data_IF_353016573826
#
_entry.id   IF_353016573826
#
_cell.length_a   1.000
_cell.length_b   1.000
_cell.length_c   1.000
_cell.angle_alpha   90.00
_cell.angle_beta   90.00
_cell.angle_gamma   90.00
#
_symmetry.space_group_name_H-M   'P 1'
#
loop_
_entity.id
_entity.type
_entity.pdbx_description
1 polymer ?
2 polymer ?
3 non-polymer ?
4 non-polymer ?
5 water ?
#
# COMPACT_ATOMS: atom_id res chain seq x y z
N UNK A 33 23.25 -10.78 7.25
CA UNK A 33 22.70 -9.70 6.41
C UNK A 33 21.82 -8.73 7.17
N UNK A 34 21.91 -7.42 6.86
CA UNK A 34 21.08 -6.40 7.51
C UNK A 34 19.59 -6.64 7.20
N UNK A 35 18.71 -6.25 8.13
CA UNK A 35 17.28 -6.44 7.98
C UNK A 35 16.72 -5.69 6.75
N UNK A 36 17.15 -4.45 6.50
CA UNK A 36 16.68 -3.67 5.35
C UNK A 36 17.15 -4.32 4.00
N UNK A 37 18.32 -4.99 4.01
CA UNK A 37 18.80 -5.69 2.82
C UNK A 37 17.89 -6.91 2.49
N UNK A 38 17.29 -7.55 3.53
CA UNK A 38 16.34 -8.66 3.37
C UNK A 38 14.98 -8.13 2.84
N UNK A 39 14.61 -6.90 3.24
CA UNK A 39 13.40 -6.24 2.71
C UNK A 39 13.63 -5.87 1.24
N UNK A 40 14.87 -5.47 0.90
CA UNK A 40 15.22 -5.09 -0.46
C UNK A 40 15.11 -6.25 -1.46
N UNK A 41 15.68 -7.42 -1.15
CA UNK A 41 15.69 -8.57 -2.07
C UNK A 41 14.32 -9.12 -2.38
N UNK A 42 13.33 -8.92 -1.50
CA UNK A 42 11.96 -9.44 -1.69
C UNK A 42 11.03 -8.43 -2.41
N UNK A 43 11.58 -7.28 -2.88
CA UNK A 43 10.82 -6.29 -3.64
C UNK A 43 10.18 -6.94 -4.88
N UNK A 44 8.85 -6.83 -5.06
CA UNK A 44 8.20 -7.51 -6.19
C UNK A 44 8.72 -7.09 -7.57
N UNK A 45 8.58 -8.00 -8.53
CA UNK A 45 8.92 -7.73 -9.92
C UNK A 45 7.89 -6.73 -10.51
N UNK A 46 8.31 -6.01 -11.57
CA UNK A 46 7.51 -5.06 -12.34
C UNK A 46 6.28 -5.75 -12.91
N UNK A 47 5.11 -5.12 -12.75
CA UNK A 47 3.89 -5.66 -13.33
C UNK A 47 3.38 -4.68 -14.39
N UNK A 48 3.05 -5.21 -15.57
CA UNK A 48 2.47 -4.43 -16.68
C UNK A 48 0.95 -4.55 -16.61
N UNK A 49 0.25 -3.48 -16.99
CA UNK A 49 -1.21 -3.42 -16.99
C UNK A 49 -1.84 -4.17 -18.17
N UNK A 50 -1.10 -4.31 -19.28
CA UNK A 50 -1.59 -4.91 -20.52
C UNK A 50 -2.55 -3.98 -21.22
N UNK A 51 -2.32 -2.67 -21.09
CA UNK A 51 -3.18 -1.63 -21.66
C UNK A 51 -2.90 -1.35 -23.15
N UNK A 52 -3.91 -1.61 -24.00
CA UNK A 52 -3.82 -1.36 -25.45
C UNK A 52 -3.95 0.14 -25.74
N UNK A 53 -2.80 0.80 -25.93
CA UNK A 53 -2.66 2.23 -26.22
C UNK A 53 -3.21 2.66 -27.60
N UNK A 54 -3.53 1.68 -28.48
CA UNK A 54 -4.05 1.91 -29.85
C UNK A 54 -5.58 2.08 -29.86
N UNK A 55 -6.20 1.88 -28.68
CA UNK A 55 -7.64 2.03 -28.46
C UNK A 55 -7.76 3.33 -27.62
N UNK A 56 -8.73 4.23 -27.90
CA UNK A 56 -8.81 5.47 -27.10
C UNK A 56 -9.09 5.24 -25.60
N UNK A 57 -8.72 6.22 -24.79
CA UNK A 57 -8.86 6.19 -23.32
C UNK A 57 -10.30 6.47 -22.89
N UNK A 58 -10.64 6.03 -21.69
CA UNK A 58 -11.90 6.34 -21.01
C UNK A 58 -11.65 6.06 -19.53
N UNK A 59 -12.34 6.79 -18.66
CA UNK A 59 -12.16 6.61 -17.21
C UNK A 59 -12.54 5.18 -16.79
N UNK A 60 -13.70 4.70 -17.25
CA UNK A 60 -14.21 3.36 -16.97
C UNK A 60 -13.20 2.29 -17.39
N UNK A 61 -12.61 2.42 -18.57
CA UNK A 61 -11.62 1.52 -19.14
C UNK A 61 -10.34 1.49 -18.28
N UNK A 62 -9.84 2.69 -17.90
CA UNK A 62 -8.63 2.80 -17.07
C UNK A 62 -8.87 2.23 -15.68
N UNK A 63 -10.00 2.58 -15.04
CA UNK A 63 -10.37 2.07 -13.72
C UNK A 63 -10.49 0.56 -13.72
N UNK A 64 -11.09 -0.03 -14.79
CA UNK A 64 -11.23 -1.50 -14.94
C UNK A 64 -9.85 -2.18 -15.02
N UNK A 65 -8.97 -1.70 -15.94
CA UNK A 65 -7.61 -2.21 -16.14
C UNK A 65 -6.80 -2.09 -14.82
N UNK A 66 -6.91 -0.95 -14.12
CA UNK A 66 -6.19 -0.74 -12.87
C UNK A 66 -6.70 -1.66 -11.74
N UNK A 67 -8.00 -2.01 -11.76
CA UNK A 67 -8.52 -2.96 -10.76
C UNK A 67 -7.89 -4.33 -11.03
N UNK A 68 -7.78 -4.72 -12.32
CA UNK A 68 -7.15 -6.00 -12.70
C UNK A 68 -5.69 -6.03 -12.27
N UNK A 69 -4.96 -4.95 -12.54
CA UNK A 69 -3.57 -4.77 -12.15
C UNK A 69 -3.43 -4.84 -10.59
N UNK A 70 -4.35 -4.18 -9.89
CA UNK A 70 -4.42 -4.16 -8.43
C UNK A 70 -4.55 -5.55 -7.82
N UNK A 71 -5.39 -6.40 -8.43
CA UNK A 71 -5.57 -7.77 -7.98
C UNK A 71 -4.27 -8.55 -8.10
N UNK A 72 -3.56 -8.37 -9.25
CA UNK A 72 -2.26 -9.02 -9.51
C UNK A 72 -1.16 -8.53 -8.52
N UNK A 73 -1.20 -7.24 -8.18
CA UNK A 73 -0.27 -6.64 -7.20
C UNK A 73 -0.54 -7.22 -5.82
N UNK A 74 -1.82 -7.42 -5.46
CA UNK A 74 -2.15 -7.97 -4.14
C UNK A 74 -1.77 -9.44 -4.00
N UNK A 75 -1.85 -10.21 -5.10
CA UNK A 75 -1.40 -11.62 -5.10
C UNK A 75 0.11 -11.62 -4.85
N UNK A 76 0.87 -10.74 -5.54
CA UNK A 76 2.31 -10.62 -5.36
C UNK A 76 2.66 -10.09 -3.96
N UNK A 77 1.76 -9.25 -3.36
CA UNK A 77 1.94 -8.70 -2.01
C UNK A 77 1.84 -9.79 -0.95
N UNK A 78 1.06 -10.85 -1.19
CA UNK A 78 0.99 -12.02 -0.27
C UNK A 78 2.38 -12.72 -0.23
N UNK A 79 2.94 -12.98 -1.40
CA UNK A 79 4.23 -13.63 -1.54
C UNK A 79 5.31 -12.75 -0.90
N UNK A 80 5.18 -11.42 -1.06
CA UNK A 80 6.10 -10.44 -0.47
C UNK A 80 6.05 -10.53 1.07
N UNK A 81 4.84 -10.43 1.66
CA UNK A 81 4.62 -10.44 3.10
C UNK A 81 5.16 -11.71 3.77
N UNK A 82 4.93 -12.89 3.16
CA UNK A 82 5.42 -14.17 3.71
C UNK A 82 6.95 -14.22 3.82
N UNK A 83 7.66 -13.41 3.01
CA UNK A 83 9.12 -13.37 3.03
C UNK A 83 9.68 -12.26 3.98
N UNK A 84 8.79 -11.41 4.55
CA UNK A 84 9.21 -10.38 5.50
C UNK A 84 9.64 -11.06 6.80
N UNK A 85 10.90 -10.88 7.29
CA UNK A 85 11.30 -11.56 8.55
C UNK A 85 10.35 -11.25 9.71
N UNK A 86 9.86 -12.31 10.35
CA UNK A 86 8.92 -12.23 11.46
C UNK A 86 7.46 -12.48 11.09
N UNK A 87 7.02 -12.07 9.88
CA UNK A 87 5.62 -12.18 9.44
C UNK A 87 5.02 -13.58 9.53
N UNK A 88 5.74 -14.63 9.08
CA UNK A 88 5.21 -15.99 9.12
C UNK A 88 5.21 -16.60 10.52
N UNK A 89 5.75 -15.87 11.52
CA UNK A 89 5.70 -16.35 12.91
C UNK A 89 4.40 -15.93 13.59
N UNK A 90 3.65 -15.01 12.97
CA UNK A 90 2.35 -14.57 13.48
C UNK A 90 1.33 -15.67 13.19
N UNK A 91 0.25 -15.70 13.95
CA UNK A 91 -0.85 -16.64 13.70
C UNK A 91 -1.35 -16.39 12.28
N UNK A 92 -1.72 -17.45 11.56
CA UNK A 92 -2.27 -17.36 10.20
C UNK A 92 -3.43 -16.34 10.08
N UNK A 93 -4.32 -16.27 11.09
CA UNK A 93 -5.43 -15.31 11.09
C UNK A 93 -4.92 -13.87 11.12
N UNK A 94 -3.78 -13.61 11.81
CA UNK A 94 -3.16 -12.29 11.92
C UNK A 94 -2.53 -11.90 10.61
N UNK A 95 -1.92 -12.86 9.91
CA UNK A 95 -1.33 -12.65 8.59
C UNK A 95 -2.43 -12.20 7.61
N UNK A 96 -3.58 -12.86 7.64
CA UNK A 96 -4.74 -12.52 6.82
C UNK A 96 -5.28 -11.16 7.20
N UNK A 97 -5.45 -10.90 8.51
CA UNK A 97 -5.95 -9.63 9.05
C UNK A 97 -5.12 -8.44 8.54
N UNK A 98 -3.80 -8.54 8.68
CA UNK A 98 -2.88 -7.45 8.29
C UNK A 98 -2.88 -7.18 6.80
N UNK A 99 -2.91 -8.24 5.96
CA UNK A 99 -2.96 -8.02 4.50
C UNK A 99 -4.28 -7.38 4.07
N UNK A 100 -5.38 -7.77 4.75
CA UNK A 100 -6.72 -7.23 4.46
C UNK A 100 -6.89 -5.78 4.89
N UNK A 101 -6.29 -5.35 6.00
CA UNK A 101 -6.38 -3.92 6.37
C UNK A 101 -5.49 -3.03 5.50
N UNK A 102 -4.25 -3.48 5.21
CA UNK A 102 -3.21 -2.65 4.60
C UNK A 102 -3.15 -2.63 3.10
N UNK A 103 -3.91 -3.52 2.42
CA UNK A 103 -3.92 -3.67 0.96
C UNK A 103 -3.76 -2.34 0.22
N UNK A 104 -4.67 -1.39 0.45
CA UNK A 104 -4.67 -0.10 -0.21
C UNK A 104 -3.48 0.79 0.20
N UNK A 105 -3.02 0.74 1.49
CA UNK A 105 -1.84 1.55 1.83
C UNK A 105 -0.60 1.03 1.14
N UNK A 106 -0.46 -0.30 1.02
CA UNK A 106 0.64 -0.91 0.28
C UNK A 106 0.62 -0.50 -1.21
N UNK A 107 -0.53 -0.59 -1.86
CA UNK A 107 -0.63 -0.23 -3.28
C UNK A 107 -0.38 1.25 -3.55
N UNK A 108 -1.00 2.15 -2.74
CA UNK A 108 -0.82 3.60 -2.89
C UNK A 108 0.63 4.00 -2.58
N UNK A 109 1.23 3.41 -1.51
CA UNK A 109 2.60 3.75 -1.15
C UNK A 109 3.60 3.31 -2.22
N UNK A 110 3.45 2.07 -2.74
CA UNK A 110 4.33 1.56 -3.79
C UNK A 110 4.13 2.35 -5.07
N UNK A 111 2.86 2.76 -5.35
CA UNK A 111 2.54 3.59 -6.53
C UNK A 111 3.21 4.97 -6.39
N UNK A 112 3.10 5.58 -5.20
CA UNK A 112 3.72 6.86 -4.88
C UNK A 112 5.21 6.84 -5.15
N UNK A 113 5.88 5.72 -4.74
CA UNK A 113 7.31 5.48 -4.94
C UNK A 113 7.67 5.42 -6.42
N UNK A 114 6.95 4.57 -7.21
CA UNK A 114 7.19 4.44 -8.66
C UNK A 114 7.04 5.78 -9.35
N UNK A 115 6.02 6.56 -8.95
CA UNK A 115 5.71 7.87 -9.51
C UNK A 115 6.80 8.90 -9.21
N UNK A 116 7.26 8.91 -7.96
CA UNK A 116 8.35 9.77 -7.49
C UNK A 116 9.68 9.43 -8.22
N UNK A 117 9.98 8.12 -8.40
CA UNK A 117 11.18 7.64 -9.09
C UNK A 117 11.16 7.87 -10.59
N UNK A 118 10.01 7.56 -11.25
CA UNK A 118 9.90 7.65 -12.70
C UNK A 118 9.70 9.06 -13.24
N UNK A 119 9.25 10.02 -12.40
CA UNK A 119 9.05 11.40 -12.84
C UNK A 119 9.09 12.45 -11.75
N UNK A 120 9.73 13.59 -12.05
CA UNK A 120 9.76 14.76 -11.18
C UNK A 120 8.71 15.71 -11.76
N UNK A 121 7.48 15.17 -11.92
CA UNK A 121 6.27 15.81 -12.46
C UNK A 121 5.03 15.13 -11.83
N UNK A 122 3.82 15.69 -12.11
CA UNK A 122 2.56 15.18 -11.59
C UNK A 122 2.01 14.05 -12.47
N UNK A 123 2.66 12.89 -12.41
CA UNK A 123 2.27 11.67 -13.12
C UNK A 123 2.05 10.53 -12.14
N UNK A 124 1.07 9.67 -12.41
CA UNK A 124 0.89 8.48 -11.59
C UNK A 124 1.39 7.30 -12.44
N UNK A 125 2.51 6.69 -12.01
CA UNK A 125 3.12 5.58 -12.75
C UNK A 125 2.62 4.21 -12.25
N UNK A 126 1.36 3.88 -12.54
CA UNK A 126 0.73 2.61 -12.12
C UNK A 126 1.50 1.40 -12.67
N UNK A 127 1.88 1.50 -13.95
CA UNK A 127 2.61 0.47 -14.68
C UNK A 127 3.40 1.19 -15.80
N UNK A 128 4.50 0.57 -16.33
CA UNK A 128 5.23 1.22 -17.44
C UNK A 128 4.37 1.48 -18.69
N UNK A 129 3.37 0.61 -18.94
CA UNK A 129 2.47 0.74 -20.09
C UNK A 129 1.15 1.48 -19.74
N UNK A 130 1.04 2.03 -18.52
CA UNK A 130 -0.14 2.78 -18.11
C UNK A 130 0.24 3.84 -17.08
N UNK A 131 0.55 5.02 -17.59
CA UNK A 131 0.93 6.17 -16.79
C UNK A 131 -0.20 7.18 -16.90
N UNK A 132 -0.69 7.68 -15.76
CA UNK A 132 -1.73 8.69 -15.75
C UNK A 132 -1.05 10.05 -15.88
N UNK A 133 -0.99 10.54 -17.13
CA UNK A 133 -0.41 11.82 -17.52
C UNK A 133 -1.41 12.97 -17.27
N UNK A 134 -1.03 14.20 -17.71
CA UNK A 134 -1.87 15.39 -17.59
C UNK A 134 -3.19 15.25 -18.38
N UNK A 135 -3.12 14.67 -19.60
CA UNK A 135 -4.27 14.43 -20.49
C UNK A 135 -5.27 13.42 -19.91
N UNK A 136 -4.76 12.34 -19.27
CA UNK A 136 -5.61 11.32 -18.67
C UNK A 136 -6.30 11.83 -17.43
N UNK A 137 -5.68 12.77 -16.70
CA UNK A 137 -6.33 13.33 -15.53
C UNK A 137 -7.45 14.33 -15.87
N UNK A 138 -7.55 14.74 -17.14
CA UNK A 138 -8.64 15.62 -17.61
C UNK A 138 -9.88 14.79 -17.95
N UNK A 139 -9.75 13.43 -18.01
CA UNK A 139 -10.86 12.51 -18.28
C UNK A 139 -11.90 12.62 -17.17
N UNK A 140 -13.21 12.57 -17.49
CA UNK A 140 -14.22 12.79 -16.44
C UNK A 140 -14.09 11.86 -15.25
N UNK A 141 -14.09 12.47 -14.04
CA UNK A 141 -14.03 11.79 -12.75
C UNK A 141 -12.67 11.12 -12.43
N UNK A 142 -11.64 11.28 -13.28
CA UNK A 142 -10.30 10.73 -13.06
C UNK A 142 -9.57 11.31 -11.83
N UNK A 143 -9.47 12.66 -11.77
CA UNK A 143 -8.77 13.43 -10.73
C UNK A 143 -9.17 13.13 -9.27
N UNK A 144 -10.47 12.89 -9.03
CA UNK A 144 -11.07 12.61 -7.72
C UNK A 144 -10.26 11.62 -6.89
N UNK A 145 -9.95 10.46 -7.48
CA UNK A 145 -9.18 9.41 -6.85
C UNK A 145 -7.68 9.71 -6.93
N UNK A 146 -7.23 10.19 -8.11
CA UNK A 146 -5.84 10.52 -8.44
C UNK A 146 -5.17 11.52 -7.50
N UNK A 147 -5.91 12.53 -7.02
CA UNK A 147 -5.34 13.55 -6.13
C UNK A 147 -4.82 12.96 -4.82
N UNK A 148 -5.45 11.90 -4.30
CA UNK A 148 -5.03 11.25 -3.06
C UNK A 148 -3.70 10.52 -3.25
N UNK A 149 -3.53 9.88 -4.42
CA UNK A 149 -2.33 9.16 -4.79
C UNK A 149 -1.21 10.13 -5.15
N UNK A 150 -1.55 11.27 -5.83
CA UNK A 150 -0.58 12.33 -6.17
C UNK A 150 0.02 12.92 -4.90
N UNK A 151 -0.77 13.03 -3.82
CA UNK A 151 -0.31 13.50 -2.51
C UNK A 151 0.84 12.63 -1.96
N UNK A 152 0.74 11.28 -2.13
CA UNK A 152 1.76 10.35 -1.64
C UNK A 152 3.09 10.62 -2.34
N UNK A 153 3.11 10.61 -3.68
CA UNK A 153 4.33 10.85 -4.46
C UNK A 153 4.87 12.24 -4.23
N UNK A 154 3.97 13.26 -4.07
CA UNK A 154 4.35 14.66 -3.80
C UNK A 154 5.14 14.75 -2.47
N UNK A 155 4.67 14.03 -1.43
CA UNK A 155 5.28 13.95 -0.10
C UNK A 155 6.64 13.22 -0.08
N UNK A 156 6.76 12.08 -0.80
CA UNK A 156 8.02 11.33 -0.91
C UNK A 156 9.08 12.21 -1.58
N UNK A 157 8.66 12.99 -2.60
CA UNK A 157 9.50 13.93 -3.35
C UNK A 157 9.91 15.14 -2.49
N UNK A 158 8.94 15.72 -1.75
CA UNK A 158 9.19 16.85 -0.86
C UNK A 158 10.17 16.48 0.26
N UNK A 159 10.01 15.27 0.82
CA UNK A 159 10.86 14.78 1.91
C UNK A 159 12.14 14.10 1.42
N UNK A 160 12.29 13.92 0.08
CA UNK A 160 13.44 13.26 -0.56
C UNK A 160 13.75 11.89 0.09
N UNK A 161 12.69 11.09 0.23
CA UNK A 161 12.74 9.75 0.84
C UNK A 161 13.72 8.81 0.08
N UNK A 162 14.56 8.10 0.84
CA UNK A 162 15.56 7.19 0.28
C UNK A 162 14.95 5.82 0.08
N UNK A 163 15.62 4.97 -0.70
CA UNK A 163 15.21 3.61 -0.98
C UNK A 163 15.08 2.81 0.33
N UNK A 164 16.08 2.89 1.21
CA UNK A 164 16.07 2.19 2.51
C UNK A 164 14.96 2.66 3.47
N UNK A 165 14.73 3.98 3.56
CA UNK A 165 13.63 4.53 4.37
C UNK A 165 12.31 4.02 3.83
N UNK A 166 12.14 4.05 2.49
CA UNK A 166 10.95 3.56 1.78
C UNK A 166 10.61 2.09 2.11
N UNK A 167 11.62 1.22 2.07
CA UNK A 167 11.43 -0.22 2.35
C UNK A 167 10.95 -0.46 3.77
N UNK A 168 11.55 0.23 4.76
CA UNK A 168 11.17 0.15 6.18
C UNK A 168 9.74 0.66 6.34
N UNK A 169 9.41 1.83 5.76
CA UNK A 169 8.08 2.46 5.79
C UNK A 169 7.00 1.55 5.15
N UNK A 170 7.31 0.88 4.01
CA UNK A 170 6.33 0.01 3.35
C UNK A 170 5.99 -1.20 4.23
N UNK A 171 6.99 -1.79 4.90
CA UNK A 171 6.75 -2.89 5.83
C UNK A 171 5.88 -2.42 7.02
N UNK A 172 6.14 -1.21 7.51
CA UNK A 172 5.39 -0.61 8.60
C UNK A 172 3.96 -0.30 8.23
N UNK A 173 3.67 -0.07 6.93
CA UNK A 173 2.28 0.11 6.47
C UNK A 173 1.53 -1.21 6.55
N UNK A 174 2.22 -2.35 6.32
CA UNK A 174 1.59 -3.67 6.48
C UNK A 174 1.15 -3.86 7.95
N UNK A 175 1.91 -3.29 8.89
CA UNK A 175 1.69 -3.38 10.34
C UNK A 175 1.06 -2.11 10.94
N UNK A 176 0.29 -1.34 10.15
CA UNK A 176 -0.23 -0.05 10.60
C UNK A 176 -1.65 -0.07 11.21
N UNK A 177 -2.39 -1.20 11.11
CA UNK A 177 -3.75 -1.35 11.68
C UNK A 177 -3.92 -2.76 12.19
N UNK A 178 -4.69 -2.91 13.28
CA UNK A 178 -4.97 -4.22 13.89
C UNK A 178 -6.47 -4.24 14.25
N UNK A 179 -7.10 -5.39 14.59
CA UNK A 179 -8.53 -5.35 15.01
C UNK A 179 -8.69 -4.57 16.31
N UNK A 180 -9.90 -4.02 16.58
CA UNK A 180 -10.09 -3.27 17.83
C UNK A 180 -9.78 -4.11 19.08
N UNK A 181 -9.98 -5.45 19.02
CA UNK A 181 -9.64 -6.33 20.15
C UNK A 181 -8.25 -6.96 20.01
N UNK A 182 -7.45 -6.43 19.09
CA UNK A 182 -6.08 -6.86 18.84
C UNK A 182 -5.94 -8.18 18.12
N UNK A 183 -4.71 -8.58 17.87
CA UNK A 183 -4.35 -9.80 17.16
C UNK A 183 -4.24 -11.01 18.09
N UNK A 184 -4.18 -12.22 17.52
CA UNK A 184 -3.99 -13.46 18.27
C UNK A 184 -2.56 -13.46 18.81
N UNK A 185 -1.58 -12.98 18.01
CA UNK A 185 -0.16 -12.89 18.38
C UNK A 185 0.25 -11.42 18.59
N UNK A 186 -0.56 -10.67 19.39
CA UNK A 186 -0.36 -9.23 19.65
C UNK A 186 1.03 -8.88 20.19
N UNK A 187 1.52 -9.65 21.19
CA UNK A 187 2.83 -9.45 21.82
C UNK A 187 3.95 -9.59 20.80
N UNK A 188 3.92 -10.67 19.99
CA UNK A 188 4.92 -10.90 18.94
C UNK A 188 4.85 -9.79 17.85
N UNK A 189 3.63 -9.38 17.46
CA UNK A 189 3.39 -8.28 16.49
C UNK A 189 4.04 -6.99 16.98
N UNK A 190 3.82 -6.63 18.27
CA UNK A 190 4.40 -5.43 18.90
C UNK A 190 5.93 -5.46 18.83
N UNK A 191 6.53 -6.64 19.08
CA UNK A 191 7.98 -6.86 18.98
C UNK A 191 8.48 -6.70 17.52
N UNK A 192 7.73 -7.25 16.53
CA UNK A 192 8.08 -7.15 15.10
C UNK A 192 7.99 -5.70 14.63
N UNK A 193 6.89 -5.04 14.96
CA UNK A 193 6.64 -3.65 14.58
C UNK A 193 7.75 -2.72 15.15
N UNK A 194 8.07 -2.85 16.44
CA UNK A 194 9.14 -2.07 17.07
C UNK A 194 10.48 -2.28 16.34
N UNK A 195 10.80 -3.55 15.97
CA UNK A 195 11.99 -3.91 15.20
C UNK A 195 12.07 -3.11 13.88
N UNK A 196 10.95 -3.02 13.11
CA UNK A 196 10.93 -2.27 11.85
C UNK A 196 10.91 -0.75 12.08
N UNK A 197 10.39 -0.27 13.23
CA UNK A 197 10.47 1.15 13.61
C UNK A 197 11.98 1.50 13.80
N UNK A 198 12.76 0.60 14.48
CA UNK A 198 14.20 0.78 14.71
C UNK A 198 14.97 0.73 13.38
N UNK A 199 14.52 -0.13 12.44
CA UNK A 199 15.09 -0.24 11.09
C UNK A 199 14.94 1.07 10.34
N UNK A 200 13.76 1.74 10.48
CA UNK A 200 13.55 3.06 9.87
C UNK A 200 14.56 4.07 10.49
N UNK A 201 14.70 4.00 11.82
CA UNK A 201 15.68 4.81 12.56
C UNK A 201 17.08 4.64 12.00
N UNK A 202 17.54 3.37 11.82
CA UNK A 202 18.86 3.06 11.24
C UNK A 202 19.03 3.60 9.81
N UNK A 203 17.99 3.46 8.95
CA UNK A 203 17.98 3.99 7.58
C UNK A 203 18.16 5.51 7.57
N UNK A 204 17.47 6.22 8.49
CA UNK A 204 17.53 7.68 8.66
C UNK A 204 18.95 8.15 9.02
N UNK A 205 19.61 7.48 10.01
CA UNK A 205 20.98 7.79 10.50
C UNK A 205 22.00 7.73 9.35
N UNK A 206 21.85 6.77 8.40
CA UNK A 206 22.72 6.59 7.23
C UNK A 206 22.85 7.84 6.33
N UNK A 207 21.83 8.76 6.37
CA UNK A 207 21.84 10.01 5.60
C UNK A 207 22.96 11.00 6.07
N UNK A 208 23.72 10.59 7.13
CA UNK A 208 24.87 11.28 7.73
C UNK A 208 24.56 12.70 8.27
N UNK A 209 23.35 12.86 8.83
CA UNK A 209 22.91 14.11 9.43
C UNK A 209 23.22 14.18 10.92
N UNK A 210 23.01 15.35 11.54
CA UNK A 210 23.26 15.48 12.98
C UNK A 210 22.08 14.93 13.78
N UNK A 211 22.26 14.75 15.11
CA UNK A 211 21.25 14.23 16.04
C UNK A 211 19.89 14.97 15.94
N UNK A 212 19.93 16.32 15.79
CA UNK A 212 18.74 17.17 15.67
C UNK A 212 18.00 17.00 14.33
N UNK A 213 18.76 16.82 13.23
CA UNK A 213 18.21 16.66 11.89
C UNK A 213 17.58 15.27 11.76
N UNK A 214 18.19 14.28 12.43
CA UNK A 214 17.72 12.89 12.46
C UNK A 214 16.40 12.78 13.23
N UNK A 215 16.26 13.58 14.33
CA UNK A 215 15.02 13.61 15.12
C UNK A 215 13.88 14.25 14.32
N UNK A 216 14.20 15.31 13.54
CA UNK A 216 13.25 16.01 12.65
C UNK A 216 12.81 15.06 11.52
N UNK A 217 13.77 14.32 10.91
CA UNK A 217 13.48 13.37 9.84
C UNK A 217 12.59 12.23 10.34
N UNK A 218 12.91 11.64 11.51
CA UNK A 218 12.12 10.56 12.06
C UNK A 218 10.68 11.00 12.26
N UNK A 219 10.50 12.22 12.78
CA UNK A 219 9.22 12.89 13.00
C UNK A 219 8.46 13.04 11.68
N UNK A 220 9.14 13.58 10.64
CA UNK A 220 8.58 13.85 9.32
C UNK A 220 8.11 12.58 8.61
N UNK A 221 8.95 11.52 8.59
CA UNK A 221 8.63 10.24 7.95
C UNK A 221 7.51 9.49 8.66
N UNK A 222 7.47 9.54 10.02
CA UNK A 222 6.41 8.91 10.82
C UNK A 222 5.09 9.72 10.68
N UNK A 223 5.20 11.02 10.41
CA UNK A 223 4.05 11.88 10.16
C UNK A 223 3.45 11.49 8.79
N UNK A 224 4.31 11.26 7.78
CA UNK A 224 3.84 10.78 6.48
C UNK A 224 3.12 9.40 6.64
N UNK A 225 3.70 8.48 7.44
CA UNK A 225 3.11 7.16 7.72
C UNK A 225 1.70 7.33 8.33
N UNK A 226 1.57 8.23 9.30
CA UNK A 226 0.29 8.53 9.96
C UNK A 226 -0.73 9.03 8.95
N UNK A 227 -0.31 9.96 8.06
CA UNK A 227 -1.16 10.55 7.04
C UNK A 227 -1.67 9.52 6.00
N UNK A 228 -0.98 8.36 5.83
CA UNK A 228 -1.43 7.31 4.91
C UNK A 228 -2.79 6.78 5.36
N UNK A 229 -3.10 6.78 6.67
CA UNK A 229 -4.44 6.40 7.16
C UNK A 229 -5.52 7.29 6.50
N UNK A 230 -5.28 8.63 6.42
CA UNK A 230 -6.23 9.60 5.83
C UNK A 230 -6.31 9.44 4.33
N UNK A 231 -5.15 9.27 3.66
CA UNK A 231 -5.06 9.01 2.22
C UNK A 231 -5.92 7.78 1.85
N UNK A 232 -5.75 6.68 2.61
CA UNK A 232 -6.40 5.40 2.39
C UNK A 232 -7.90 5.48 2.70
N UNK A 233 -8.29 6.23 3.73
CA UNK A 233 -9.70 6.41 4.07
C UNK A 233 -10.46 7.07 2.89
N UNK A 234 -9.82 8.06 2.24
CA UNK A 234 -10.38 8.75 1.06
C UNK A 234 -10.43 7.81 -0.12
N UNK A 235 -9.36 7.01 -0.37
CA UNK A 235 -9.33 6.03 -1.49
C UNK A 235 -10.38 4.94 -1.29
N UNK A 236 -10.53 4.46 -0.05
CA UNK A 236 -11.51 3.42 0.28
C UNK A 236 -12.95 3.90 0.21
N UNK A 237 -13.25 5.16 0.59
CA UNK A 237 -14.60 5.69 0.50
C UNK A 237 -15.12 5.55 -0.93
N UNK A 238 -14.32 6.03 -1.90
CA UNK A 238 -14.60 6.00 -3.32
C UNK A 238 -14.66 4.56 -3.84
N UNK A 239 -13.64 3.73 -3.49
CA UNK A 239 -13.50 2.33 -3.90
C UNK A 239 -14.67 1.42 -3.40
N UNK A 240 -15.08 1.58 -2.13
CA UNK A 240 -16.20 0.83 -1.56
C UNK A 240 -17.51 1.20 -2.26
N UNK A 241 -17.72 2.50 -2.57
CA UNK A 241 -18.94 2.95 -3.25
C UNK A 241 -19.03 2.37 -4.65
N UNK A 242 -17.92 2.37 -5.38
CA UNK A 242 -17.76 1.85 -6.73
C UNK A 242 -17.97 0.32 -6.73
N UNK A 243 -17.45 -0.38 -5.71
CA UNK A 243 -17.62 -1.83 -5.62
C UNK A 243 -19.10 -2.18 -5.37
N UNK A 244 -19.79 -1.47 -4.45
CA UNK A 244 -21.19 -1.73 -4.09
C UNK A 244 -22.21 -1.34 -5.17
N UNK A 245 -21.90 -0.29 -5.96
CA UNK A 245 -22.84 0.11 -7.00
C UNK A 245 -22.65 -0.72 -8.28
N UNK A 246 -23.34 -1.87 -8.34
CA UNK A 246 -23.29 -2.81 -9.46
C UNK A 246 -23.76 -2.19 -10.80
N UNK A 247 -24.58 -1.12 -10.74
CA UNK A 247 -25.08 -0.41 -11.92
C UNK A 247 -23.94 0.37 -12.66
N UNK A 248 -22.77 0.56 -12.02
CA UNK A 248 -21.59 1.23 -12.60
C UNK A 248 -20.80 0.27 -13.50
N UNK A 249 -21.02 -1.07 -13.35
CA UNK A 249 -20.36 -2.13 -14.12
C UNK A 249 -18.83 -2.07 -14.00
N UNK A 250 -18.32 -1.62 -12.82
CA UNK A 250 -16.88 -1.56 -12.58
C UNK A 250 -16.48 -2.92 -12.00
N UNK A 251 -15.71 -3.69 -12.76
CA UNK A 251 -15.25 -5.03 -12.36
C UNK A 251 -14.02 -4.96 -11.47
N UNK A 252 -13.99 -5.83 -10.46
CA UNK A 252 -12.91 -6.06 -9.53
C UNK A 252 -12.56 -7.53 -9.66
N UNK A 253 -11.26 -7.88 -9.75
CA UNK A 253 -10.91 -9.31 -9.79
C UNK A 253 -11.15 -9.91 -8.40
N UNK A 254 -11.22 -11.25 -8.37
CA UNK A 254 -11.44 -12.08 -7.18
C UNK A 254 -10.63 -11.60 -5.96
N UNK A 255 -9.31 -11.38 -6.11
CA UNK A 255 -8.45 -10.94 -4.99
C UNK A 255 -8.96 -9.64 -4.33
N UNK A 256 -9.32 -8.65 -5.15
CA UNK A 256 -9.80 -7.36 -4.61
C UNK A 256 -11.22 -7.47 -4.10
N UNK A 257 -12.11 -8.20 -4.85
CA UNK A 257 -13.50 -8.38 -4.43
C UNK A 257 -13.57 -9.03 -3.02
N UNK A 258 -12.72 -10.04 -2.76
CA UNK A 258 -12.62 -10.78 -1.51
C UNK A 258 -12.12 -9.88 -0.37
N UNK A 259 -11.06 -9.08 -0.60
CA UNK A 259 -10.59 -8.11 0.39
C UNK A 259 -11.72 -7.09 0.73
N UNK A 260 -12.35 -6.48 -0.29
CA UNK A 260 -13.39 -5.47 -0.08
C UNK A 260 -14.59 -6.04 0.69
N UNK A 261 -15.04 -7.25 0.32
CA UNK A 261 -16.16 -7.95 0.97
C UNK A 261 -15.84 -8.22 2.44
N UNK A 262 -14.56 -8.50 2.73
CA UNK A 262 -14.09 -8.72 4.11
C UNK A 262 -14.04 -7.40 4.90
N UNK A 263 -13.54 -6.34 4.26
CA UNK A 263 -13.30 -5.04 4.90
C UNK A 263 -14.51 -4.19 5.16
N UNK A 264 -15.47 -4.12 4.20
CA UNK A 264 -16.67 -3.29 4.36
C UNK A 264 -17.37 -3.59 5.73
N UNK A 265 -17.71 -4.85 6.11
CA UNK A 265 -18.33 -5.08 7.42
C UNK A 265 -17.44 -4.70 8.59
N UNK A 266 -16.10 -4.84 8.44
CA UNK A 266 -15.17 -4.48 9.53
C UNK A 266 -15.21 -2.99 9.84
N UNK A 267 -15.19 -2.14 8.79
CA UNK A 267 -15.32 -0.69 8.96
C UNK A 267 -16.72 -0.34 9.51
N UNK A 268 -17.77 -1.02 9.00
CA UNK A 268 -19.16 -0.78 9.42
C UNK A 268 -19.39 -1.03 10.94
N UNK A 269 -18.65 -2.01 11.51
CA UNK A 269 -18.70 -2.42 12.91
C UNK A 269 -17.65 -1.72 13.76
N UNK A 270 -16.91 -0.78 13.19
CA UNK A 270 -15.82 -0.08 13.86
C UNK A 270 -14.67 -0.99 14.26
N UNK A 271 -14.56 -2.15 13.59
CA UNK A 271 -13.53 -3.15 13.89
C UNK A 271 -12.21 -2.84 13.18
N UNK A 272 -11.50 -1.85 13.73
CA UNK A 272 -10.19 -1.40 13.25
C UNK A 272 -9.55 -0.44 14.27
N UNK A 273 -8.27 -0.66 14.55
CA UNK A 273 -7.48 0.20 15.41
C UNK A 273 -6.31 0.66 14.51
N UNK A 274 -6.34 1.95 14.10
CA UNK A 274 -5.33 2.57 13.25
C UNK A 274 -4.16 3.01 14.12
N UNK A 275 -3.00 2.37 13.98
CA UNK A 275 -1.85 2.76 14.81
C UNK A 275 -1.25 4.08 14.31
N UNK A 276 -0.92 4.97 15.26
CA UNK A 276 -0.36 6.30 15.01
C UNK A 276 0.92 6.47 15.78
N UNK A 277 1.86 7.25 15.22
CA UNK A 277 3.11 7.59 15.87
C UNK A 277 2.93 8.90 16.66
N UNK A 278 2.00 9.77 16.22
CA UNK A 278 1.71 11.07 16.84
C UNK A 278 0.20 11.25 17.08
N UNK A 279 -0.15 12.11 18.05
CA UNK A 279 -1.54 12.44 18.36
C UNK A 279 -1.87 13.86 17.92
N UNK B 2 -14.71 -18.28 3.67
CA UNK B 2 -14.90 -16.82 3.71
C UNK B 2 -13.86 -16.06 2.86
N UNK B 3 -12.57 -16.11 3.21
CA UNK B 3 -11.53 -15.43 2.41
C UNK B 3 -10.63 -16.51 1.76
N UNK B 4 -11.26 -17.38 0.96
CA UNK B 4 -10.70 -18.52 0.28
C UNK B 4 -9.39 -18.25 -0.45
N UNK B 5 -9.35 -17.24 -1.32
CA UNK B 5 -8.15 -16.97 -2.13
C UNK B 5 -6.96 -16.55 -1.28
N UNK B 6 -7.17 -15.61 -0.36
CA UNK B 6 -6.09 -15.14 0.52
C UNK B 6 -5.54 -16.27 1.39
N UNK B 7 -6.41 -17.08 2.03
CA UNK B 7 -5.97 -18.20 2.85
C UNK B 7 -5.11 -19.17 2.02
N UNK B 8 -5.55 -19.46 0.77
CA UNK B 8 -4.84 -20.33 -0.17
C UNK B 8 -3.41 -19.82 -0.45
N UNK B 9 -3.27 -18.51 -0.74
CA UNK B 9 -1.97 -17.90 -1.06
C UNK B 9 -1.01 -17.87 0.14
N UNK B 10 -1.57 -17.75 1.33
CA UNK B 10 -0.79 -17.79 2.55
C UNK B 10 -0.39 -19.23 2.92
N UNK B 11 -1.27 -20.21 2.64
CA UNK B 11 -1.02 -21.60 3.01
C UNK B 11 -0.20 -22.38 1.97
N UNK B 12 -0.29 -22.04 0.68
CA UNK B 12 0.45 -22.75 -0.37
C UNK B 12 1.98 -22.53 -0.19
N UNK B 13 2.78 -23.42 -0.78
CA UNK B 13 4.24 -23.25 -0.77
C UNK B 13 4.57 -22.33 -1.96
N UNK B 14 5.39 -21.29 -1.73
CA UNK B 14 5.77 -20.34 -2.79
C UNK B 14 6.95 -20.83 -3.63
#
# INVERSE_FOLDING_TARGET
>A
GSIQQATTGVSQETSENPGDKTIVPATLPQLTPTLVSLLEVIEPEVLYAGYDSSVPDSTWRIMTTLNMLGGRQMIAAVKWAKAIPGFRNLHLDDQMTLLQYSWMSLMAFALGWRSYRQSSANLLCFAPDLIINEQRMTLPDMYDQCKHMLYVSSELHRLQVSYEEYLCMKTLLLLSSVPKDGLKSQALFDEIRMTYIKELGKAIVKREGNSSQNSQRFYQLTKLLDSMHEVVENLLNYCFQTFLDKTMSIEFPEMLAEIITNQIPKYSNGNIKKLLFHQK
>B
KENALLRYLLDKDD
#
